data_IF_658184102654
#
_entry.id   IF_658184102654
#
_cell.length_a   1.000
_cell.length_b   1.000
_cell.length_c   1.000
_cell.angle_alpha   90.00
_cell.angle_beta   90.00
_cell.angle_gamma   90.00
#
_symmetry.space_group_name_H-M   'P 1'
#
loop_
_entity.id
_entity.type
_entity.pdbx_description
1 polymer ?
#
# COMPACT_ATOMS: atom_id res chain seq x y z
N UNK A 1 27.18 10.78 -22.40
CA UNK A 1 27.79 10.10 -21.46
C UNK A 1 27.37 9.74 -20.14
N UNK A 2 27.63 8.96 -19.59
CA UNK A 2 26.86 7.77 -18.56
C UNK A 2 27.78 7.58 -17.69
N UNK A 3 27.82 8.06 -16.40
CA UNK A 3 28.59 7.70 -14.87
C UNK A 3 27.78 6.76 -14.07
N UNK A 4 28.39 5.25 -13.94
CA UNK A 4 28.33 4.30 -12.78
C UNK A 4 28.50 5.20 -11.33
N UNK A 5 27.31 5.88 -10.60
CA UNK A 5 27.30 6.22 -9.03
C UNK A 5 27.91 4.86 -8.29
N UNK A 6 28.93 5.50 -7.19
CA UNK A 6 29.52 4.36 -6.50
C UNK A 6 28.20 3.93 -5.26
N UNK A 7 28.33 3.06 -5.26
CA UNK A 7 27.07 2.42 -3.59
C UNK A 7 27.59 2.72 -2.68
N UNK A 8 27.19 4.15 -2.33
CA UNK A 8 27.58 4.70 -0.73
C UNK A 8 26.83 4.20 0.22
N UNK A 9 25.34 4.45 -0.39
CA UNK A 9 24.76 3.56 0.05
C UNK A 9 23.93 1.99 -0.02
N UNK A 10 23.97 1.11 1.01
CA UNK A 10 23.65 0.14 0.60
C UNK A 10 22.31 -0.42 0.65
N UNK A 11 21.85 -0.02 -0.32
CA UNK A 11 20.18 -0.44 -0.87
C UNK A 11 20.64 -1.76 -0.93
N UNK A 12 20.22 -2.96 -0.08
CA UNK A 12 19.96 -4.44 -0.29
C UNK A 12 19.57 -5.16 -1.40
N UNK A 13 18.80 -3.85 -2.74
CA UNK A 13 19.01 -4.19 -3.94
C UNK A 13 20.05 -4.12 -4.87
N UNK A 14 20.50 -4.68 -5.73
CA UNK A 14 22.19 -4.62 -6.44
C UNK A 14 21.81 -4.02 -8.11
N UNK A 15 20.69 -3.35 -7.47
CA UNK A 15 20.56 -2.01 -9.11
C UNK A 15 21.56 -1.19 -9.29
N UNK A 16 21.99 -1.12 -10.11
CA UNK A 16 23.37 -0.22 -10.59
C UNK A 16 22.88 0.88 -10.83
N UNK A 17 23.52 1.89 -9.82
CA UNK A 17 22.80 3.33 -10.04
C UNK A 17 23.86 4.66 -11.31
N UNK A 18 22.92 4.85 -12.30
CA UNK A 18 23.89 5.76 -12.91
C UNK A 18 23.22 7.49 -12.93
N UNK A 19 24.45 8.00 -13.13
CA UNK A 19 23.90 9.50 -13.70
C UNK A 19 24.39 9.72 -14.56
N UNK A 20 24.11 10.77 -15.22
CA UNK A 20 23.73 12.05 -16.58
C UNK A 20 25.14 12.46 -16.24
N UNK A 21 25.84 12.23 -16.49
CA UNK A 21 27.31 13.27 -16.82
C UNK A 21 27.75 14.20 -17.71
N UNK A 22 27.15 13.94 -18.84
CA UNK A 22 27.20 14.72 -20.50
C UNK A 22 26.46 14.34 -21.40
N UNK A 23 25.69 15.66 -22.30
CA UNK A 23 25.09 15.18 -23.23
C UNK A 23 26.30 15.10 -24.43
N UNK A 24 26.66 14.25 -25.08
CA UNK A 24 27.12 14.51 -26.56
C UNK A 24 26.86 14.70 -27.65
N UNK A 25 25.92 14.17 -27.99
CA UNK A 25 24.77 14.46 -29.29
C UNK A 25 23.28 14.44 -28.70
N UNK A 26 22.70 15.54 -29.05
CA UNK A 26 21.37 15.75 -28.91
C UNK A 26 20.29 14.62 -29.75
N UNK A 27 19.28 14.48 -29.85
CA UNK A 27 18.27 13.96 -31.12
C UNK A 27 19.06 12.62 -31.77
N UNK A 28 20.34 11.85 -31.42
CA UNK A 28 20.29 11.03 -32.11
C UNK A 28 19.25 9.76 -31.82
N UNK A 29 19.37 9.02 -32.88
CA UNK A 29 18.32 7.52 -32.85
C UNK A 29 19.59 6.93 -32.23
N UNK A 30 18.71 6.29 -31.25
CA UNK A 30 19.95 4.88 -30.58
C UNK A 30 18.50 3.60 -30.51
N UNK A 31 19.27 2.94 -31.18
CA UNK A 31 17.66 1.80 -31.69
C UNK A 31 17.62 1.34 -30.38
N UNK A 32 19.23 0.91 -29.61
CA UNK A 32 19.01 -0.15 -28.36
C UNK A 32 18.62 0.65 -26.90
N UNK A 33 18.37 1.93 -27.11
CA UNK A 33 17.87 2.78 -25.91
C UNK A 33 16.15 3.02 -26.16
N UNK A 34 15.95 2.89 -27.41
CA UNK A 34 14.59 3.04 -27.55
C UNK A 34 13.96 1.88 -27.62
N UNK A 35 14.34 0.55 -27.91
CA UNK A 35 14.23 -0.59 -27.43
C UNK A 35 13.94 -0.93 -26.05
N UNK A 36 14.75 -0.62 -25.12
CA UNK A 36 14.62 -0.59 -23.53
C UNK A 36 13.42 0.67 -22.95
N UNK A 37 13.68 1.45 -23.77
CA UNK A 37 12.25 2.49 -23.29
C UNK A 37 10.95 1.67 -23.88
N UNK A 38 10.57 1.31 -24.96
CA UNK A 38 9.60 0.38 -25.16
C UNK A 38 9.27 -0.72 -23.94
N UNK A 39 10.03 -1.48 -24.07
CA UNK A 39 10.28 -2.64 -22.74
C UNK A 39 9.92 -1.70 -21.70
N UNK A 40 10.29 -0.21 -20.99
CA UNK A 40 10.03 -0.14 -19.59
C UNK A 40 8.73 0.36 -19.94
N UNK A 41 8.16 1.09 -21.19
CA UNK A 41 6.58 1.47 -21.02
C UNK A 41 5.95 0.46 -21.45
N UNK A 42 6.01 -0.83 -21.85
CA UNK A 42 5.01 -1.72 -21.83
C UNK A 42 4.26 -2.17 -20.72
N UNK A 43 3.22 -2.02 -20.55
CA UNK A 43 2.33 -2.29 -19.57
C UNK A 43 1.87 -3.90 -18.86
N UNK A 44 2.48 -4.09 -17.57
CA UNK A 44 2.54 -4.98 -17.14
C UNK A 44 1.37 -5.40 -16.64
N UNK A 45 0.93 -6.56 -16.22
CA UNK A 45 -0.48 -6.84 -15.38
C UNK A 45 -0.33 -7.89 -14.99
N UNK A 46 -0.59 -8.42 -14.28
CA UNK A 46 -1.08 -9.41 -13.10
C UNK A 46 -2.30 -9.77 -13.26
N UNK A 47 -3.07 -10.93 -13.51
CA UNK A 47 -3.93 -11.50 -13.48
C UNK A 47 -3.96 -13.06 -12.83
N UNK A 48 -5.25 -12.42 -11.58
CA UNK A 48 -4.97 -13.03 -10.32
C UNK A 48 -6.72 -13.89 -10.10
N UNK A 49 -7.31 -14.62 -9.68
CA UNK A 49 -8.79 -15.17 -9.78
C UNK A 49 -8.89 -14.47 -8.66
N UNK A 50 -8.49 -14.28 -7.14
CA UNK A 50 -9.15 -14.03 -5.97
C UNK A 50 -8.49 -12.32 -5.99
N UNK A 51 -7.89 -11.57 -6.46
CA UNK A 51 -7.56 -10.19 -6.70
C UNK A 51 -7.45 -9.52 -7.61
N UNK A 52 -8.08 -10.08 -8.64
CA UNK A 52 -8.64 -9.82 -9.90
C UNK A 52 -7.35 -9.09 -11.08
N UNK A 53 -7.05 -7.87 -11.36
CA UNK A 53 -6.40 -7.31 -12.23
C UNK A 53 -5.13 -6.50 -11.38
N UNK A 54 -3.79 -6.45 -11.29
CA UNK A 54 -2.98 -5.31 -10.67
C UNK A 54 -2.16 -5.16 -11.84
N UNK A 55 -1.59 -3.49 -11.97
CA UNK A 55 -1.10 -3.17 -12.66
C UNK A 55 -0.01 -3.05 -12.51
N UNK A 56 1.11 -3.17 -12.89
CA UNK A 56 2.66 -3.00 -12.14
C UNK A 56 3.09 -1.30 -12.28
N UNK A 57 2.87 -0.70 -11.56
CA UNK A 57 3.84 0.54 -11.57
C UNK A 57 5.22 -0.02 -11.35
N UNK A 58 6.17 0.62 -12.38
CA UNK A 58 7.50 0.99 -12.22
C UNK A 58 8.01 1.86 -11.58
N UNK A 59 7.56 3.02 -11.37
CA UNK A 59 8.48 3.93 -10.86
C UNK A 59 8.29 3.68 -9.32
N UNK A 60 7.28 2.95 -8.59
CA UNK A 60 7.01 2.76 -7.72
C UNK A 60 7.37 1.12 -6.83
N UNK A 61 8.06 0.91 -7.99
CA UNK A 61 8.09 -0.93 -7.70
C UNK A 61 6.69 -1.48 -7.08
N UNK A 62 5.25 -1.05 -7.46
CA UNK A 62 4.18 -1.67 -6.97
C UNK A 62 3.31 -2.13 -8.41
N UNK A 63 2.45 -3.37 -7.67
CA UNK A 63 1.41 -3.87 -8.11
C UNK A 63 0.30 -3.28 -7.35
N UNK A 64 -0.73 -2.67 -8.52
CA UNK A 64 -1.48 -1.52 -8.45
C UNK A 64 -2.76 -2.25 -9.03
N UNK A 65 -4.26 -2.23 -8.12
CA UNK A 65 -5.48 -2.27 -8.83
C UNK A 65 -6.20 -2.46 -7.71
N UNK A 66 -7.48 -2.50 -7.73
CA UNK A 66 -8.95 -2.98 -6.64
C UNK A 66 -9.35 -4.25 -6.73
N UNK A 67 -9.52 -4.39 -5.57
CA UNK A 67 -10.03 -6.49 -5.06
C UNK A 67 -11.32 -5.76 -4.12
N UNK A 68 -11.95 -7.14 -4.16
CA UNK A 68 -13.45 -6.74 -3.87
C UNK A 68 -12.55 -7.34 -2.22
N UNK A 69 -13.31 -6.71 -1.02
CA UNK A 69 -12.92 -6.58 0.48
C UNK A 69 -14.44 -6.49 1.20
N UNK A 70 -15.07 -7.35 1.36
CA UNK A 70 -16.44 -7.24 2.55
C UNK A 70 -17.70 -6.65 1.88
N UNK A 71 -17.76 -7.20 0.13
CA UNK A 71 -18.44 -6.72 -0.66
C UNK A 71 -17.74 -4.95 -1.56
N UNK A 72 -17.22 -4.38 -0.44
CA UNK A 72 -16.78 -2.85 -1.22
C UNK A 72 -15.29 -3.75 -2.40
N UNK A 73 -15.24 -2.44 -2.76
CA UNK A 73 -14.11 -2.34 -3.78
C UNK A 73 -13.13 -1.34 -3.00
N UNK A 74 -12.03 -2.16 -2.64
CA UNK A 74 -10.26 -1.22 -1.94
C UNK A 74 -9.32 -1.08 -3.03
N UNK A 75 -8.50 0.14 -2.89
CA UNK A 75 -7.33 -0.15 -3.12
C UNK A 75 -6.12 -1.10 -2.15
N UNK A 76 -5.70 -2.10 -3.70
CA UNK A 76 -4.59 -2.74 -2.85
C UNK A 76 -3.22 -2.68 -3.65
N UNK A 77 -2.12 -2.60 -3.43
CA UNK A 77 -0.76 -1.77 -3.55
C UNK A 77 -0.16 -3.23 -3.04
N UNK A 78 0.56 -3.95 -3.86
CA UNK A 78 1.42 -5.24 -3.22
C UNK A 78 3.31 -4.44 -3.73
N UNK A 79 4.16 -4.19 -2.82
CA UNK A 79 5.65 -4.12 -2.94
C UNK A 79 6.26 -5.38 -4.30
N UNK A 80 7.00 -4.93 -4.70
CA UNK A 80 7.42 -5.69 -5.57
C UNK A 80 8.92 -5.47 -6.15
N UNK A 81 9.65 -6.20 -6.69
CA UNK A 81 10.51 -5.80 -7.81
C UNK A 81 10.08 -5.96 -9.16
N UNK A 82 10.35 -4.60 -9.72
CA UNK A 82 9.17 -4.63 -11.40
C UNK A 82 10.36 -5.25 -12.19
N UNK A 83 11.70 -5.77 -11.96
CA UNK A 83 12.45 -6.47 -12.85
C UNK A 83 12.67 -8.12 -12.61
N UNK A 84 12.52 -8.45 -11.20
CA UNK A 84 11.94 -9.57 -10.64
C UNK A 84 10.84 -9.89 -10.17
N UNK A 85 10.13 -10.84 -11.12
CA UNK A 85 8.92 -11.36 -11.11
C UNK A 85 8.48 -12.76 -9.72
N UNK A 86 9.98 -13.21 -9.73
CA UNK A 86 9.78 -13.77 -8.49
C UNK A 86 9.68 -13.41 -7.04
N UNK A 87 9.71 -11.85 -6.99
CA UNK A 87 9.92 -11.35 -6.04
C UNK A 87 7.89 -11.23 -5.78
N UNK A 88 7.27 -11.21 -6.41
CA UNK A 88 5.80 -10.71 -6.53
C UNK A 88 5.28 -12.28 -5.76
N UNK A 89 5.70 -13.23 -5.71
CA UNK A 89 4.55 -14.51 -4.88
C UNK A 89 4.83 -14.22 -3.55
N UNK A 90 5.43 -13.97 -2.29
CA UNK A 90 5.40 -13.82 -1.40
C UNK A 90 4.44 -12.64 -0.66
N UNK A 91 4.36 -11.33 -1.42
CA UNK A 91 3.25 -10.53 -1.48
C UNK A 91 1.79 -10.37 -1.85
N UNK A 92 2.13 -11.33 -2.98
CA UNK A 92 0.65 -12.13 -3.19
C UNK A 92 0.07 -13.11 -2.58
N UNK A 93 0.58 -14.46 -2.21
CA UNK A 93 0.77 -14.88 -1.25
C UNK A 93 -0.45 -14.46 0.00
N UNK A 94 0.40 -13.41 0.24
CA UNK A 94 -0.38 -12.72 1.50
C UNK A 94 -1.50 -11.63 1.20
N UNK A 95 -1.83 -11.13 0.39
CA UNK A 95 -3.08 -10.74 0.13
C UNK A 95 -3.66 -11.36 -0.75
N UNK A 96 -3.44 -12.55 -1.24
CA UNK A 96 -4.79 -13.95 -1.14
C UNK A 96 -5.39 -14.35 0.07
N UNK A 97 -4.58 -14.68 0.96
CA UNK A 97 -4.89 -15.15 2.06
C UNK A 97 -5.97 -14.13 2.91
N UNK A 98 -5.53 -12.84 3.03
CA UNK A 98 -6.26 -11.77 3.04
C UNK A 98 -7.41 -11.32 2.88
N UNK A 99 -7.07 -11.35 1.29
CA UNK A 99 -8.71 -11.08 0.68
C UNK A 99 -9.87 -12.47 0.77
N UNK A 100 -9.27 -13.46 0.61
CA UNK A 100 -9.67 -15.10 0.74
C UNK A 100 -10.60 -14.87 2.15
N UNK A 101 -10.37 -14.58 3.17
CA UNK A 101 -10.76 -14.63 4.71
C UNK A 101 -10.78 -12.85 5.22
N UNK A 102 -11.27 -12.26 3.89
CA UNK A 102 -11.68 -10.62 4.58
C UNK A 102 -12.36 -10.36 5.44
N UNK A 103 -13.44 -11.06 5.63
CA UNK A 103 -14.70 -11.03 6.86
C UNK A 103 -13.36 -10.81 8.35
N UNK A 104 -13.34 -12.22 8.62
CA UNK A 104 -12.49 -12.73 9.41
C UNK A 104 -11.42 -11.31 10.04
N UNK A 105 -10.37 -11.26 9.07
CA UNK A 105 -9.52 -10.06 9.20
C UNK A 105 -10.26 -8.97 9.27
N UNK A 106 -11.09 -8.39 8.61
CA UNK A 106 -11.70 -7.22 8.78
C UNK A 106 -12.12 -6.58 10.17
N UNK A 107 -13.08 -7.96 10.43
CA UNK A 107 -13.20 -7.90 12.19
C UNK A 107 -12.47 -7.97 12.91
N UNK A 108 -11.18 -8.64 12.75
CA UNK A 108 -10.16 -8.19 13.85
C UNK A 108 -9.45 -7.35 13.94
N UNK A 109 -9.00 -6.33 12.45
CA UNK A 109 -8.89 -4.95 12.44
C UNK A 109 -9.43 -4.39 12.88
N UNK A 110 -10.78 -4.15 12.88
CA UNK A 110 -11.37 -3.17 13.63
C UNK A 110 -11.58 -3.06 14.73
N UNK A 111 -12.33 -4.27 15.60
CA UNK A 111 -11.86 -4.41 16.95
C UNK A 111 -10.33 -4.19 17.71
N UNK A 112 -9.33 -4.69 17.02
CA UNK A 112 -8.18 -3.95 17.40
C UNK A 112 -8.25 -2.43 17.37
N UNK A 113 -8.54 -2.08 16.08
CA UNK A 113 -8.71 0.39 16.02
C UNK A 113 -9.67 0.56 17.28
N UNK A 114 -10.61 -0.78 17.47
CA UNK A 114 -11.58 0.29 18.35
C UNK A 114 -10.86 0.18 19.40
N UNK A 115 -10.58 -0.87 20.13
CA UNK A 115 -9.91 -0.62 21.35
C UNK A 115 -8.49 -0.02 21.65
N UNK A 116 -7.43 0.35 20.54
CA UNK A 116 -6.70 1.08 20.92
C UNK A 116 -7.06 2.80 20.40
N UNK A 117 -8.09 3.02 19.78
CA UNK A 117 -8.26 4.23 19.92
C UNK A 117 -9.58 4.76 19.83
N UNK A 118 -10.26 4.49 20.65
CA UNK A 118 -11.26 4.96 21.09
C UNK A 118 -11.22 5.89 22.84
N UNK A 119 -10.51 5.14 23.38
CA UNK A 119 -10.49 5.92 24.50
C UNK A 119 -9.40 6.98 24.41
N UNK A 120 -8.38 7.02 23.86
CA UNK A 120 -7.41 8.09 22.87
C UNK A 120 -8.78 9.16 22.38
N UNK A 121 -9.80 8.93 21.65
CA UNK A 121 -10.78 9.89 21.21
C UNK A 121 -11.56 10.65 22.04
N UNK A 122 -12.07 9.59 23.15
CA UNK A 122 -13.27 10.39 24.24
C UNK A 122 -11.83 11.31 25.07
N UNK A 123 -10.81 11.08 25.48
CA UNK A 123 -9.97 11.90 25.92
C UNK A 123 -9.33 13.15 25.62
N UNK A 124 -9.44 12.67 24.22
CA UNK A 124 -9.26 14.85 23.42
C UNK A 124 -10.76 14.82 23.52
N UNK A 125 -11.39 14.45 22.76
CA UNK A 125 -12.71 15.61 22.52
C UNK A 125 -13.36 16.08 23.83
N UNK A 126 -13.73 15.10 24.76
CA UNK A 126 -13.86 15.93 26.46
C UNK A 126 -13.01 17.13 26.24
N UNK A 127 -11.75 17.66 25.92
CA UNK A 127 -11.33 18.61 26.46
C UNK A 127 -11.68 19.94 25.05
N UNK A 128 -12.79 19.55 24.46
CA UNK A 128 -13.06 20.18 23.38
C UNK A 128 -14.25 20.65 23.77
N UNK A 129 -15.19 20.20 24.62
CA UNK A 129 -16.43 20.22 24.54
C UNK A 129 -16.70 21.19 26.25
N UNK A 130 -17.86 21.83 26.29
CA UNK A 130 -18.28 21.97 27.81
C UNK A 130 -18.86 21.14 28.37
N UNK A 131 -18.77 20.99 30.07
CA UNK A 131 -19.20 20.44 30.70
C UNK A 131 -20.50 19.68 30.65
N UNK A 132 -21.24 18.36 30.04
CA UNK A 132 -21.83 17.69 29.49
C UNK A 132 -22.54 17.71 28.39
N UNK A 133 -22.17 18.11 27.26
CA UNK A 133 -22.25 18.16 25.74
C UNK A 133 -21.25 17.25 25.34
N UNK A 134 -20.44 16.30 25.76
CA UNK A 134 -19.83 15.64 25.18
C UNK A 134 -20.62 14.10 25.74
N UNK A 135 -20.39 13.20 24.32
CA UNK A 135 -21.04 11.91 24.69
C UNK A 135 -19.75 11.01 24.21
N UNK A 136 -19.50 10.08 25.24
CA UNK A 136 -18.32 9.41 24.91
C UNK A 136 -19.13 8.66 23.79
N UNK A 137 -18.20 7.96 23.38
CA UNK A 137 -18.02 6.60 22.16
C UNK A 137 -18.24 5.20 22.66
N UNK A 138 -18.52 4.36 22.72
CA UNK A 138 -18.48 3.18 22.64
C UNK A 138 -17.21 2.74 22.23
N UNK A 139 -16.57 1.31 21.99
CA UNK A 139 -15.75 0.88 21.15
C UNK A 139 -16.64 0.02 20.03
N UNK A 140 -18.01 0.20 20.47
CA UNK A 140 -18.86 -0.92 18.95
C UNK A 140 -19.38 0.48 18.50
N UNK A 141 -19.73 1.55 18.82
CA UNK A 141 -19.70 2.69 18.04
C UNK A 141 -18.69 3.04 17.30
N UNK A 142 -17.59 3.42 18.14
CA UNK A 142 -16.11 3.34 17.02
C UNK A 142 -15.72 2.49 15.63
N UNK A 143 -15.94 1.00 16.11
CA UNK A 143 -15.71 0.11 15.08
C UNK A 143 -16.90 0.62 14.19
N UNK A 144 -17.95 0.58 14.13
CA UNK A 144 -19.12 1.11 13.33
C UNK A 144 -18.78 2.14 12.38
N UNK A 145 -17.77 2.93 12.90
CA UNK A 145 -17.40 4.04 11.88
C UNK A 145 -16.14 3.72 10.80
N UNK A 146 -15.88 2.76 11.17
CA UNK A 146 -14.56 2.30 10.63
C UNK A 146 -14.84 1.54 9.23
N UNK A 147 -14.39 2.00 8.26
CA UNK A 147 -14.61 1.71 6.69
C UNK A 147 -12.65 1.75 6.29
N UNK A 148 -12.78 -0.05 5.51
CA UNK A 148 -11.47 -0.40 5.22
C UNK A 148 -11.14 0.18 3.36
N UNK A 149 -10.76 1.64 2.84
CA UNK A 149 -10.26 1.76 2.09
C UNK A 149 -8.95 1.49 1.15
N UNK A 150 -8.15 0.62 1.94
CA UNK A 150 -7.03 0.46 1.06
C UNK A 150 -5.98 -0.56 1.75
N UNK A 151 -5.18 -1.38 1.50
CA UNK A 151 -4.70 -2.02 1.73
C UNK A 151 -3.14 -2.69 0.98
N UNK A 152 -1.88 -1.95 1.49
CA UNK A 152 -0.69 -2.07 1.49
C UNK A 152 -0.22 -3.64 1.87
N UNK A 153 0.43 -4.24 1.02
CA UNK A 153 1.17 -5.67 1.06
C UNK A 153 2.53 -5.18 0.93
N UNK A 154 3.81 -5.56 2.01
CA UNK A 154 5.03 -5.02 1.99
C UNK A 154 6.07 -6.45 1.07
N UNK A 155 6.98 -6.22 0.94
CA UNK A 155 7.56 -7.80 -0.11
C UNK A 155 8.00 -8.62 1.12
N UNK A 156 7.97 -8.02 2.46
CA UNK A 156 7.61 -9.17 3.25
C UNK A 156 7.07 -10.23 3.67
N UNK A 157 5.39 -9.96 2.94
CA UNK A 157 4.45 -9.90 3.35
C UNK A 157 3.45 -9.28 4.39
N UNK A 158 4.12 -8.49 4.67
CA UNK A 158 3.56 -7.51 6.21
C UNK A 158 2.76 -6.67 5.69
N UNK A 159 1.37 -6.15 6.17
CA UNK A 159 0.50 -5.54 5.35
C UNK A 159 0.13 -4.15 6.43
N UNK A 160 0.09 -2.86 5.63
CA UNK A 160 -0.67 -1.90 6.18
C UNK A 160 -1.86 -1.92 6.18
N UNK A 161 -3.64 -2.11 6.62
CA UNK A 161 -4.77 -1.09 6.24
C UNK A 161 -4.53 -0.08 6.52
N UNK A 162 -5.81 0.44 5.65
CA UNK A 162 -6.03 1.94 6.17
C UNK A 162 -7.40 2.42 5.96
N UNK A 163 -8.09 2.56 7.47
CA UNK A 163 -9.79 2.60 7.59
C UNK A 163 -9.76 4.62 7.43
N UNK A 164 -11.02 4.55 6.53
CA UNK A 164 -11.60 5.64 7.17
C UNK A 164 -12.45 5.58 7.94
N UNK A 165 -12.71 6.74 9.22
CA UNK A 165 -12.96 6.82 9.98
C UNK A 165 -13.96 7.67 10.46
N UNK A 166 -14.83 8.18 8.90
CA UNK A 166 -16.02 8.60 9.21
C UNK A 166 -16.02 10.59 10.22
N UNK A 167 -14.85 11.01 9.85
CA UNK A 167 -14.11 12.21 10.27
C UNK A 167 -13.88 12.24 12.10
N UNK A 168 -13.77 11.09 12.30
CA UNK A 168 -13.47 11.22 13.59
C UNK A 168 -12.12 11.88 14.27
N UNK A 169 -10.98 11.35 13.34
CA UNK A 169 -9.43 12.50 13.13
C UNK A 169 -9.66 13.14 12.01
N UNK A 170 -10.60 14.17 11.91
CA UNK A 170 -10.17 15.29 10.62
C UNK A 170 -9.02 14.80 9.82
N UNK A 171 -9.98 14.27 8.42
CA UNK A 171 -9.27 13.77 7.19
C UNK A 171 -7.95 12.73 7.75
N UNK A 172 -8.20 12.14 8.15
CA UNK A 172 -6.61 10.97 8.66
C UNK A 172 -7.45 9.81 8.69
N UNK A 173 -6.45 8.52 8.30
CA UNK A 173 -6.90 7.49 8.47
C UNK A 173 -6.32 6.69 9.36
N UNK A 174 -7.04 6.01 10.16
CA UNK A 174 -6.59 4.76 11.04
C UNK A 174 -5.81 3.98 10.30
N UNK A 175 -4.54 3.56 10.74
CA UNK A 175 -3.69 2.52 10.36
C UNK A 175 -3.84 1.26 10.91
N UNK A 176 -3.85 0.14 10.72
CA UNK A 176 -3.46 -1.26 11.40
C UNK A 176 -2.18 -2.00 10.40
N UNK A 177 -1.21 -2.09 10.71
CA UNK A 177 -0.54 -3.06 10.64
C UNK A 177 -0.36 -4.46 10.97
N UNK A 178 0.29 -5.45 10.56
CA UNK A 178 -0.27 -6.86 10.81
C UNK A 178 0.83 -7.67 9.76
N UNK A 179 1.02 -8.95 9.80
CA UNK A 179 1.33 -9.53 9.28
C UNK A 179 0.74 -11.12 8.86
N UNK A 180 0.29 -11.93 7.96
CA UNK A 180 -0.25 -13.34 7.85
C UNK A 180 1.26 -14.35 8.13
N UNK A 181 1.09 -14.75 8.80
CA UNK A 181 1.03 -15.73 9.62
C UNK A 181 1.22 -17.75 8.63
#
# INVERSE_FOLDING_TARGET
KIRKLKDECADQRHIPRYALSEVLVAHEDCPALNRVLAEYQDEVELQDEVLGTLTLDKDFEKLRGQVKWCGLHIEMCLDVDAFDKDSWSKPRIAAKSLVSDCISWDDKMIEYAAHEFTKSYNETHECEYDEGEFEELSEEDYASRLTMVKLDIALDGSFKAYFDCDNLFFDSFITVTGSVQ
#
